data_IF_699783371642
#
_entry.id   IF_699783371642
#
_cell.length_a   1.000
_cell.length_b   1.000
_cell.length_c   1.000
_cell.angle_alpha   90.00
_cell.angle_beta   90.00
_cell.angle_gamma   90.00
#
_symmetry.space_group_name_H-M   'P 1'
#
loop_
_entity.id
_entity.type
_entity.pdbx_description
1 polymer ?
#
# COMPACT_ATOMS: atom_id res chain seq x y z
N UNK A 1 0.51 25.48 -2.68
CA UNK A 1 -0.12 23.88 -3.02
C UNK A 1 0.65 23.26 -4.26
N UNK A 2 0.66 24.12 -4.85
CA UNK A 2 2.02 23.28 -6.51
C UNK A 2 2.88 22.75 -6.09
N UNK A 3 3.60 23.33 -4.84
CA UNK A 3 4.94 22.37 -4.89
C UNK A 3 4.74 21.03 -3.74
N UNK A 4 3.12 20.69 -3.19
CA UNK A 4 2.78 19.49 -2.12
C UNK A 4 2.37 18.56 -3.36
N UNK A 5 1.76 18.99 -4.06
CA UNK A 5 0.92 18.27 -5.29
C UNK A 5 2.55 17.58 -6.25
N UNK A 6 3.31 18.24 -6.28
CA UNK A 6 4.36 17.73 -7.31
C UNK A 6 5.23 17.00 -6.54
N UNK A 7 5.61 17.20 -5.09
CA UNK A 7 6.10 16.15 -4.33
C UNK A 7 5.42 15.02 -4.24
N UNK A 8 3.75 14.59 -3.96
CA UNK A 8 2.92 13.94 -4.24
C UNK A 8 3.65 12.74 -5.70
N UNK A 9 3.43 13.62 -6.44
CA UNK A 9 3.76 13.06 -7.57
C UNK A 9 4.98 12.03 -7.94
N UNK A 10 6.07 13.24 -7.88
CA UNK A 10 7.16 12.40 -7.60
C UNK A 10 7.33 11.30 -6.82
N UNK A 11 7.00 11.20 -5.16
CA UNK A 11 6.97 10.13 -4.58
C UNK A 11 5.70 8.82 -5.36
N UNK A 12 4.74 9.28 -6.30
CA UNK A 12 3.65 8.32 -6.87
C UNK A 12 4.68 7.85 -8.07
N UNK A 13 5.63 8.56 -8.79
CA UNK A 13 7.01 7.66 -9.59
C UNK A 13 7.69 6.70 -8.84
N UNK A 14 7.95 7.29 -8.16
CA UNK A 14 8.92 6.02 -6.87
C UNK A 14 8.24 4.87 -6.12
N UNK A 15 6.82 5.41 -6.41
CA UNK A 15 6.43 4.44 -6.16
C UNK A 15 5.91 3.17 -6.95
N UNK A 16 5.89 3.41 -8.06
CA UNK A 16 5.39 2.91 -9.16
C UNK A 16 7.10 1.68 -9.34
N UNK A 17 7.87 2.22 -8.90
CA UNK A 17 9.34 1.30 -8.95
C UNK A 17 9.33 0.42 -7.79
N UNK A 18 9.07 0.72 -6.79
CA UNK A 18 8.76 -0.25 -6.14
C UNK A 18 7.57 -1.19 -6.38
N UNK A 19 6.37 -0.70 -6.69
CA UNK A 19 5.70 -1.58 -6.58
C UNK A 19 5.98 -2.64 -7.99
N UNK A 20 7.08 -2.18 -9.06
CA UNK A 20 7.36 -3.37 -9.58
C UNK A 20 8.23 -4.34 -9.32
N UNK A 21 9.34 -3.90 -8.75
CA UNK A 21 10.70 -4.23 -8.53
C UNK A 21 10.77 -5.02 -6.86
N UNK A 22 10.14 -4.49 -6.03
CA UNK A 22 10.21 -5.18 -4.69
C UNK A 22 9.48 -6.56 -4.82
N UNK A 23 8.58 -6.97 -5.12
CA UNK A 23 8.26 -8.29 -5.28
C UNK A 23 9.41 -9.12 -6.17
N UNK A 24 9.81 -8.66 -7.16
CA UNK A 24 10.65 -9.37 -7.70
C UNK A 24 12.22 -9.49 -7.15
N UNK A 25 12.30 -9.05 -6.60
CA UNK A 25 13.78 -8.46 -5.71
C UNK A 25 13.32 -9.75 -4.27
N UNK A 26 11.93 -9.78 -4.01
CA UNK A 26 11.71 -11.41 -3.64
C UNK A 26 11.89 -12.52 -3.61
N UNK A 27 11.36 -12.76 -4.70
CA UNK A 27 11.66 -13.45 -5.56
C UNK A 27 12.48 -14.25 -5.68
N UNK A 28 13.17 -13.58 -6.20
CA UNK A 28 14.79 -13.67 -6.30
C UNK A 28 15.93 -14.34 -5.27
N UNK A 29 15.48 -13.85 -4.09
CA UNK A 29 15.80 -13.95 -2.85
C UNK A 29 15.30 -15.25 -2.75
N UNK A 30 14.21 -15.90 -2.70
CA UNK A 30 13.75 -17.14 -2.66
C UNK A 30 14.31 -17.95 -3.27
N UNK A 31 14.55 -17.87 -4.67
CA UNK A 31 15.24 -19.26 -5.64
C UNK A 31 16.52 -19.13 -5.49
N UNK A 32 16.93 -18.22 -4.31
CA UNK A 32 18.48 -19.13 -3.98
C UNK A 32 19.39 -19.37 -4.77
N UNK A 33 19.79 -18.38 -5.64
CA UNK A 33 20.94 -18.19 -6.33
C UNK A 33 22.18 -16.69 -5.94
N UNK A 34 22.53 -15.96 -4.86
CA UNK A 34 22.76 -14.56 -4.81
C UNK A 34 23.46 -14.07 -5.65
N UNK A 35 24.89 -15.13 -6.64
CA UNK A 35 25.61 -15.27 -6.93
C UNK A 35 25.59 -15.00 -8.67
N UNK A 36 24.48 -15.30 -9.16
CA UNK A 36 24.55 -15.54 -10.96
C UNK A 36 23.94 -14.66 -11.26
N UNK A 37 23.94 -13.39 -11.34
CA UNK A 37 23.16 -12.29 -12.74
C UNK A 37 23.92 -10.85 -12.11
N UNK A 38 23.18 -10.22 -12.52
CA UNK A 38 23.29 -8.23 -12.94
C UNK A 38 22.54 -7.59 -11.38
N UNK A 39 23.10 -6.56 -10.58
CA UNK A 39 22.79 -6.29 -9.04
C UNK A 39 21.18 -5.81 -9.65
N UNK A 40 20.04 -6.33 -9.38
CA UNK A 40 18.93 -5.80 -9.54
C UNK A 40 18.41 -5.61 -7.96
N UNK A 41 18.10 -3.97 -7.90
CA UNK A 41 17.64 -3.40 -6.74
C UNK A 41 16.65 -2.55 -7.08
N UNK A 42 16.11 -1.15 -6.37
CA UNK A 42 15.30 -0.25 -6.42
C UNK A 42 16.05 1.06 -7.23
N UNK A 43 17.18 0.74 -7.70
CA UNK A 43 18.01 1.84 -7.92
C UNK A 43 18.48 1.65 -9.69
N UNK A 44 18.76 -0.04 -9.35
CA UNK A 44 19.69 -0.50 -10.23
C UNK A 44 18.79 -2.10 -11.16
N UNK A 45 18.51 -2.06 -12.44
CA UNK A 45 19.20 -1.13 -13.28
C UNK A 45 18.21 0.03 -13.47
N UNK A 46 18.68 0.95 -14.26
CA UNK A 46 17.81 2.28 -14.92
C UNK A 46 16.19 1.86 -15.59
N UNK A 47 15.96 2.69 -15.30
CA UNK A 47 14.02 2.89 -15.76
C UNK A 47 14.32 2.36 -17.26
N UNK A 48 13.45 1.58 -17.47
CA UNK A 48 13.90 1.40 -19.19
C UNK A 48 11.92 0.60 -19.58
N UNK A 49 11.86 0.70 -20.47
CA UNK A 49 10.88 0.14 -21.86
C UNK A 49 10.61 -1.72 -21.59
N UNK A 50 9.81 -1.98 -21.21
CA UNK A 50 9.36 -3.67 -20.93
C UNK A 50 9.40 -4.52 -22.23
N UNK A 51 9.38 -3.91 -23.38
CA UNK A 51 9.52 -4.65 -24.56
C UNK A 51 10.83 -3.95 -25.46
N UNK A 52 10.60 -2.81 -25.33
CA UNK A 52 12.19 -2.27 -26.57
C UNK A 52 13.41 -2.49 -25.58
N UNK A 53 13.38 -2.49 -24.03
CA UNK A 53 14.24 -2.67 -23.36
C UNK A 53 15.22 -1.21 -23.20
N UNK A 54 14.74 -0.13 -24.33
CA UNK A 54 15.53 1.10 -24.27
C UNK A 54 15.47 1.85 -22.78
N UNK A 55 16.35 2.10 -21.94
CA UNK A 55 16.64 3.35 -21.26
C UNK A 55 15.49 4.21 -21.27
N UNK A 56 14.52 4.99 -20.45
CA UNK A 56 13.87 6.08 -20.41
C UNK A 56 14.84 7.44 -19.80
N UNK A 57 14.67 8.12 -21.16
CA UNK A 57 15.21 9.57 -20.54
C UNK A 57 14.46 10.67 -18.86
N UNK A 58 14.81 11.93 -19.21
CA UNK A 58 14.59 12.12 -17.94
C UNK A 58 13.05 12.84 -18.35
N UNK A 59 13.13 12.93 -19.93
CA UNK A 59 11.86 13.62 -19.98
C UNK A 59 10.76 12.57 -19.67
N UNK A 60 11.17 10.98 -20.08
CA UNK A 60 10.08 10.41 -20.41
C UNK A 60 9.67 9.73 -18.63
N UNK A 61 10.65 10.24 -17.98
CA UNK A 61 10.10 9.63 -16.12
C UNK A 61 9.12 11.02 -15.59
N UNK A 62 9.06 12.30 -16.49
CA UNK A 62 7.87 13.39 -15.67
C UNK A 62 6.36 12.71 -15.55
N UNK A 63 6.71 12.70 -14.09
CA UNK A 63 5.15 12.23 -13.49
C UNK A 63 3.77 12.77 -14.64
N UNK A 64 2.78 11.64 -14.72
CA UNK A 64 1.59 12.72 -15.61
C UNK A 64 1.66 12.94 -16.71
N UNK A 65 2.63 13.63 -17.09
CA UNK A 65 2.63 14.62 -17.60
C UNK A 65 3.06 13.77 -19.45
N UNK A 66 4.52 12.56 -19.22
CA UNK A 66 5.17 11.71 -20.17
C UNK A 66 3.85 11.35 -20.51
N UNK A 67 3.05 10.33 -19.63
CA UNK A 67 2.16 9.52 -20.25
C UNK A 67 1.12 10.30 -20.79
N UNK A 68 0.29 11.68 -20.80
CA UNK A 68 0.19 12.55 -21.59
C UNK A 68 0.37 12.67 -23.21
N UNK A 69 1.57 13.66 -22.92
CA UNK A 69 2.61 13.57 -24.05
C UNK A 69 2.08 12.89 -24.65
N UNK A 70 3.07 11.44 -24.11
CA UNK A 70 3.27 10.23 -25.39
C UNK A 70 1.73 9.34 -25.51
N UNK A 71 0.78 9.96 -25.14
CA UNK A 71 -0.50 9.37 -25.56
C UNK A 71 -0.67 8.08 -24.98
N UNK A 72 -0.08 7.73 -23.81
CA UNK A 72 0.22 6.42 -23.00
C UNK A 72 0.67 5.51 -23.90
N UNK A 73 2.05 5.62 -24.39
CA UNK A 73 2.31 4.65 -25.16
C UNK A 73 4.49 5.08 -25.37
N UNK A 74 5.17 4.01 -25.55
CA UNK A 74 6.35 4.64 -25.52
C UNK A 74 7.25 5.19 -26.13
N UNK A 75 8.05 5.94 -26.38
CA UNK A 75 8.63 7.11 -27.20
C UNK A 75 8.94 6.28 -28.29
N UNK A 76 9.68 5.39 -28.11
CA UNK A 76 10.76 4.40 -28.97
C UNK A 76 10.02 3.26 -29.85
N UNK A 77 9.16 2.56 -29.09
CA UNK A 77 8.64 1.26 -29.50
C UNK A 77 6.80 1.55 -29.65
N UNK A 78 6.09 2.88 -29.72
CA UNK A 78 4.61 2.96 -29.39
C UNK A 78 4.11 1.69 -28.92
N UNK A 79 4.50 0.90 -28.05
CA UNK A 79 4.11 0.28 -27.03
C UNK A 79 3.16 0.92 -26.04
N UNK A 80 1.98 0.85 -25.78
CA UNK A 80 1.03 0.78 -24.75
C UNK A 80 1.73 0.59 -23.58
N UNK A 81 1.71 2.09 -22.58
CA UNK A 81 1.99 1.92 -21.20
C UNK A 81 1.09 1.45 -19.90
N UNK A 82 0.92 0.49 -19.05
CA UNK A 82 0.13 0.26 -18.23
C UNK A 82 -0.43 2.03 -17.74
N UNK A 83 -1.44 1.91 -17.43
CA UNK A 83 -2.46 2.72 -16.61
C UNK A 83 -2.42 2.83 -15.10
N UNK A 84 -1.55 1.69 -14.52
CA UNK A 84 -1.34 1.95 -13.34
C UNK A 84 -0.22 3.17 -13.03
N UNK A 85 0.96 3.25 -13.96
CA UNK A 85 1.62 4.64 -13.74
C UNK A 85 1.34 5.83 -13.48
N UNK A 86 0.31 6.75 -14.25
CA UNK A 86 -0.75 7.48 -13.81
C UNK A 86 -1.86 7.72 -12.65
N UNK A 87 -2.12 6.35 -12.68
CA UNK A 87 -3.18 6.42 -11.61
C UNK A 87 -2.39 6.14 -10.40
N UNK A 88 -1.68 5.46 -10.21
CA UNK A 88 -0.37 5.73 -9.00
C UNK A 88 0.06 7.01 -8.56
N UNK A 89 0.31 7.72 -9.54
CA UNK A 89 1.17 9.19 -9.63
C UNK A 89 0.19 10.09 -8.96
N UNK A 90 -1.31 10.34 -9.44
CA UNK A 90 -2.11 10.40 -9.31
C UNK A 90 -2.84 10.24 -8.18
N UNK A 91 -3.31 9.11 -7.82
CA UNK A 91 -3.55 8.64 -6.74
C UNK A 91 -2.72 9.43 -5.16
N UNK A 92 -1.57 9.41 -5.11
CA UNK A 92 0.13 9.77 -4.68
C UNK A 92 -0.42 11.52 -4.65
N UNK A 93 -0.83 12.08 -5.51
CA UNK A 93 -0.55 13.71 -5.34
C UNK A 93 -1.86 13.86 -4.91
N UNK A 94 -3.07 12.98 -5.11
CA UNK A 94 -4.33 13.44 -4.32
C UNK A 94 -4.73 13.66 -2.66
N UNK A 95 -3.73 12.22 -2.26
CA UNK A 95 -3.72 12.00 -1.42
C UNK A 95 -2.74 12.90 -0.40
N UNK A 96 -1.65 13.55 -0.71
CA UNK A 96 -0.57 14.37 -0.53
C UNK A 96 -0.93 15.66 -0.47
N UNK A 97 -2.21 16.24 -0.96
CA UNK A 97 -2.95 17.48 -1.23
C UNK A 97 -4.00 17.65 -0.36
N UNK A 98 -5.05 16.18 0.09
CA UNK A 98 -6.03 15.76 1.01
C UNK A 98 -5.10 16.52 2.84
N UNK A 99 -3.99 15.26 2.85
CA UNK A 99 -2.77 15.38 4.02
C UNK A 99 -2.75 16.90 4.47
N UNK A 100 -2.08 17.43 3.43
CA UNK A 100 -2.03 19.00 3.53
C UNK A 100 -3.05 19.80 4.10
N UNK A 101 -4.26 19.74 2.98
CA UNK A 101 -5.65 21.01 3.18
C UNK A 101 -6.06 20.15 4.74
N UNK A 102 -5.80 19.12 5.12
CA UNK A 102 -6.36 18.82 6.36
C UNK A 102 -5.79 18.83 8.05
N UNK A 103 -4.45 18.74 7.91
CA UNK A 103 -3.54 18.83 9.18
C UNK A 103 -2.47 20.10 8.89
N UNK A 104 -2.35 20.80 7.65
CA UNK A 104 -1.76 21.76 7.43
C UNK A 104 -0.09 21.72 7.36
N UNK A 105 0.43 22.77 7.02
CA UNK A 105 1.93 22.19 7.45
C UNK A 105 2.72 21.73 8.78
N UNK A 106 2.45 20.46 9.06
CA UNK A 106 2.28 19.62 10.28
C UNK A 106 3.25 18.69 10.21
N UNK A 107 3.48 18.12 11.18
CA UNK A 107 4.66 16.40 11.13
C UNK A 107 3.18 15.45 11.04
N UNK A 108 2.05 15.74 11.38
CA UNK A 108 0.85 15.04 11.07
C UNK A 108 0.79 15.07 9.46
N UNK A 109 1.14 15.75 8.93
CA UNK A 109 0.26 15.86 7.40
C UNK A 109 2.02 14.94 6.97
N UNK A 110 2.42 15.41 7.40
CA UNK A 110 4.28 14.47 6.91
C UNK A 110 3.72 13.26 6.77
N UNK A 111 3.74 12.89 8.18
CA UNK A 111 3.31 11.39 8.55
C UNK A 111 1.88 10.66 7.95
N UNK A 112 1.31 11.29 7.85
CA UNK A 112 -0.02 10.76 7.12
C UNK A 112 0.37 10.88 5.28
N UNK A 113 0.79 11.57 5.09
CA UNK A 113 1.28 11.35 3.47
C UNK A 113 2.06 10.55 3.40
N UNK A 114 3.44 9.97 4.30
CA UNK A 114 4.17 8.93 3.98
C UNK A 114 3.56 7.27 4.25
N UNK A 115 2.13 7.50 5.49
CA UNK A 115 1.33 6.20 5.69
C UNK A 115 0.37 5.93 4.70
N UNK A 116 -0.19 6.90 3.74
CA UNK A 116 -0.85 7.13 2.27
C UNK A 116 -0.14 6.16 1.25
N UNK A 117 1.16 6.97 0.97
CA UNK A 117 2.06 6.09 -0.05
C UNK A 117 2.33 4.78 0.01
N UNK A 118 2.79 4.23 1.62
CA UNK A 118 3.07 2.93 1.50
C UNK A 118 1.63 2.02 1.00
N UNK A 119 0.68 2.49 1.95
CA UNK A 119 -1.20 1.87 1.71
C UNK A 119 -1.35 1.95 0.13
N UNK A 120 -0.83 2.82 -0.56
CA UNK A 120 -0.94 3.22 -2.20
C UNK A 120 0.29 1.75 -2.57
N UNK A 121 1.50 1.82 -1.96
CA UNK A 121 2.12 0.68 -2.77
C UNK A 121 1.74 -0.75 -2.60
N UNK A 122 1.52 -0.81 -1.37
CA UNK A 122 0.56 -1.84 -0.70
C UNK A 122 -0.66 -2.56 -1.23
N UNK A 123 -1.35 -2.11 -1.39
CA UNK A 123 -2.56 -2.17 -2.24
C UNK A 123 -2.28 -2.53 -3.57
N UNK A 124 -1.81 -1.98 -4.24
CA UNK A 124 -0.90 -2.52 -5.86
C UNK A 124 -0.18 -3.57 -5.90
N UNK A 125 0.30 -4.12 -5.07
CA UNK A 125 1.60 -5.08 -5.14
C UNK A 125 0.77 -5.94 -4.43
N UNK A 126 -0.24 -6.29 -3.30
CA UNK A 126 -1.17 -7.56 -3.26
C UNK A 126 -2.07 -7.30 -4.01
N UNK A 127 -2.49 -6.62 -5.34
CA UNK A 127 -3.56 -6.47 -6.04
C UNK A 127 -2.91 -7.95 -7.27
N UNK A 128 -1.44 -7.51 -7.32
CA UNK A 128 -0.88 -8.23 -8.53
C UNK A 128 0.10 -9.32 -7.94
N UNK A 129 0.26 -9.52 -6.89
CA UNK A 129 1.36 -10.57 -6.07
C UNK A 129 0.62 -11.32 -5.06
N UNK A 130 -0.99 -10.45 -4.64
CA UNK A 130 -1.20 -11.51 -3.48
C UNK A 130 0.12 -11.91 -2.29
N UNK A 131 0.39 -11.02 -2.28
CA UNK A 131 2.08 -10.87 -1.14
C UNK A 131 1.78 -9.62 -0.50
N UNK A 132 2.21 -9.34 0.72
CA UNK A 132 2.49 -7.95 1.15
C UNK A 132 3.97 -7.88 2.03
N UNK A 133 4.63 -7.56 1.46
CA UNK A 133 6.39 -7.16 1.60
C UNK A 133 6.51 -7.16 3.05
N UNK A 134 7.66 -7.55 3.89
CA UNK A 134 7.85 -7.17 5.51
C UNK A 134 8.74 -5.94 5.28
N UNK A 135 9.23 -5.79 4.29
CA UNK A 135 10.11 -4.51 3.85
C UNK A 135 9.02 -3.39 4.09
N UNK A 136 7.77 -3.51 4.13
CA UNK A 136 7.07 -2.08 3.89
C UNK A 136 6.31 -2.34 5.04
N UNK A 137 5.51 -3.38 5.30
CA UNK A 137 4.61 -3.72 6.92
C UNK A 137 5.19 -3.44 8.35
N UNK A 138 6.29 -4.07 8.53
CA UNK A 138 7.47 -3.63 10.05
C UNK A 138 7.28 -2.10 9.82
N UNK A 139 8.45 -1.50 8.76
CA UNK A 139 8.39 -0.01 9.06
C UNK A 139 7.38 0.63 9.11
N UNK A 140 6.06 0.57 8.49
CA UNK A 140 5.07 1.23 8.34
C UNK A 140 4.60 1.04 10.10
N UNK A 141 4.55 -0.38 10.57
CA UNK A 141 3.84 -0.33 11.94
C UNK A 141 4.99 0.19 12.99
N UNK A 142 6.58 0.00 13.15
CA UNK A 142 6.96 0.73 13.53
C UNK A 142 6.92 2.45 13.36
N UNK A 143 6.68 3.24 12.77
CA UNK A 143 6.62 4.71 12.07
C UNK A 143 5.03 4.89 13.01
N UNK A 144 4.17 3.91 12.76
CA UNK A 144 3.26 4.35 13.73
C UNK A 144 3.44 4.60 15.25
N UNK A 145 3.92 3.58 15.78
CA UNK A 145 4.16 3.78 17.03
C UNK A 145 5.27 5.30 16.96
N UNK A 146 5.77 5.39 16.98
CA UNK A 146 7.19 6.76 16.59
C UNK A 146 6.78 7.80 16.66
N UNK A 147 5.39 7.79 15.48
CA UNK A 147 4.65 9.05 15.24
C UNK A 147 3.69 9.18 16.38
N UNK A 148 3.24 8.39 17.56
CA UNK A 148 2.22 8.23 18.55
C UNK A 148 3.23 8.40 19.37
N UNK A 149 4.28 8.00 19.83
CA UNK A 149 5.28 8.74 20.70
C UNK A 149 6.03 10.09 20.70
N UNK A 150 6.11 10.63 19.54
CA UNK A 150 6.51 11.94 19.27
C UNK A 150 4.96 12.87 19.23
N UNK A 151 3.95 12.52 19.36
CA UNK A 151 2.61 13.68 19.72
C UNK A 151 2.42 13.76 18.16
N UNK A 152 3.21 13.44 17.44
CA UNK A 152 2.35 13.79 15.64
C UNK A 152 1.01 13.18 15.39
N UNK A 153 0.63 12.44 16.21
CA UNK A 153 -0.51 11.83 15.30
C UNK A 153 -1.27 12.00 16.73
N UNK A 154 -2.63 12.25 16.48
CA UNK A 154 -3.79 12.30 17.56
C UNK A 154 -3.81 10.87 18.38
N UNK A 155 -3.51 9.55 18.01
CA UNK A 155 -3.57 8.48 18.30
C UNK A 155 -2.48 8.31 19.56
N UNK A 156 -3.17 7.82 21.07
CA UNK A 156 -1.57 7.80 21.99
C UNK A 156 -1.04 6.86 22.20
N UNK A 157 0.18 6.25 22.59
CA UNK A 157 1.09 5.52 22.68
C UNK A 157 0.81 4.16 23.03
N UNK A 158 -0.66 3.90 23.92
CA UNK A 158 -0.75 2.67 24.53
C UNK A 158 -2.05 2.04 23.49
N UNK A 159 -2.86 3.06 23.10
CA UNK A 159 -3.99 3.00 21.83
C UNK A 159 -2.94 2.35 20.82
N UNK A 160 -2.12 3.10 20.35
CA UNK A 160 -1.00 2.66 19.75
C UNK A 160 -0.51 1.04 19.69
N UNK A 161 0.10 0.94 20.63
CA UNK A 161 0.49 -0.39 21.04
C UNK A 161 -0.27 -1.83 20.98
N UNK A 162 -1.78 -1.46 21.67
CA UNK A 162 -2.58 -1.90 21.64
C UNK A 162 -3.37 -2.07 20.35
N UNK A 163 -3.40 -1.36 19.68
CA UNK A 163 -3.94 -1.26 17.96
C UNK A 163 -3.06 -2.22 17.71
N UNK A 164 -1.59 -2.18 17.57
CA UNK A 164 -1.11 -3.55 16.87
C UNK A 164 -0.73 -4.63 17.28
N UNK A 165 -1.09 -4.91 18.23
CA UNK A 165 -1.14 -6.27 19.04
C UNK A 165 -2.29 -6.75 18.66
N UNK A 166 -3.60 -5.97 19.06
CA UNK A 166 -5.03 -6.72 18.61
C UNK A 166 -5.29 -6.99 16.67
N UNK A 167 -4.74 -5.71 16.42
CA UNK A 167 -4.60 -6.19 14.97
C UNK A 167 -4.10 -7.25 14.79
N UNK A 168 -2.83 -7.52 15.05
CA UNK A 168 -2.21 -8.94 14.90
C UNK A 168 -3.16 -9.92 15.11
N UNK A 169 -2.83 -10.19 15.88
CA UNK A 169 -3.87 -11.54 16.86
C UNK A 169 -5.06 -11.82 16.41
N UNK A 170 -5.90 -10.48 16.08
CA UNK A 170 -7.21 -10.90 15.36
C UNK A 170 -7.22 -11.76 13.70
N UNK A 171 -6.34 -11.53 13.07
CA UNK A 171 -6.16 -12.09 12.11
C UNK A 171 -5.41 -13.35 12.32
N UNK A 172 -4.56 -13.10 12.98
CA UNK A 172 -3.23 -14.32 13.29
C UNK A 172 -4.42 -15.46 13.58
N UNK A 173 -5.18 -15.13 14.81
CA UNK A 173 -6.36 -16.51 15.68
C UNK A 173 -7.04 -17.13 14.74
N UNK A 174 -7.81 -15.69 13.85
CA UNK A 174 -8.91 -16.66 12.76
C UNK A 174 -8.16 -17.12 11.68
N UNK A 175 -6.85 -17.06 10.80
CA UNK A 175 -5.74 -17.57 10.30
C UNK A 175 -5.98 -19.14 11.12
N UNK A 176 -5.83 -19.41 11.75
CA UNK A 176 -5.03 -20.42 12.86
C UNK A 176 -6.01 -21.54 13.33
N UNK A 177 -7.37 -20.93 14.07
CA UNK A 177 -8.42 -21.49 13.76
C UNK A 177 -9.34 -21.61 12.15
N UNK A 178 -9.07 -21.28 11.55
CA UNK A 178 -9.80 -21.55 10.07
C UNK A 178 -8.35 -23.08 10.08
N UNK A 179 -7.68 -22.73 9.80
CA UNK A 179 -6.51 -24.11 9.17
C UNK A 179 -7.25 -25.12 10.51
N UNK A 180 -7.08 -24.97 11.80
CA UNK A 180 -6.97 -25.93 12.37
C UNK A 180 -8.68 -26.94 12.02
N UNK A 181 -9.65 -26.07 11.68
CA UNK A 181 -11.23 -26.69 11.85
C UNK A 181 -11.09 -27.13 9.90
N UNK A 182 -9.92 -26.72 9.09
CA UNK A 182 -10.66 -26.97 7.93
C UNK A 182 -9.25 -27.85 7.00
N UNK A 183 -8.14 -27.78 7.45
CA UNK A 183 -7.28 -27.96 7.47
C UNK A 183 -6.18 -27.61 5.94
N UNK A 184 -6.36 -26.49 5.26
CA UNK A 184 -5.97 -25.84 4.46
C UNK A 184 -6.00 -24.00 5.03
N UNK A 185 -4.70 -23.48 4.41
CA UNK A 185 -4.55 -21.86 4.72
C UNK A 185 -5.59 -21.47 3.82
N UNK A 186 -5.94 -20.63 4.87
CA UNK A 186 -7.43 -19.29 4.30
C UNK A 186 -6.82 -18.11 4.10
N UNK A 187 -5.63 -17.29 4.80
CA UNK A 187 -5.56 -16.58 4.82
C UNK A 187 -4.00 -15.81 4.85
N UNK A 188 -3.39 -14.94 4.24
CA UNK A 188 -1.72 -14.99 3.73
C UNK A 188 -1.53 -14.42 5.40
N UNK A 189 -0.32 -14.74 6.35
CA UNK A 189 0.09 -14.10 7.47
C UNK A 189 0.46 -12.71 7.24
N UNK A 190 0.28 -12.27 5.97
CA UNK A 190 0.64 -10.60 5.43
C UNK A 190 -0.52 -10.12 6.02
N UNK A 191 -1.53 -10.54 5.57
CA UNK A 191 -2.89 -9.49 6.18
C UNK A 191 -2.84 -9.21 7.56
N UNK A 192 -2.30 -10.51 8.51
CA UNK A 192 -2.10 -9.81 10.25
C UNK A 192 -1.21 -8.82 10.25
N UNK A 193 -0.20 -9.03 9.82
CA UNK A 193 0.93 -7.26 9.74
C UNK A 193 0.73 -6.21 9.23
N UNK A 194 -0.20 -6.43 8.06
CA UNK A 194 -0.65 -5.29 7.58
C UNK A 194 -1.61 -4.85 8.09
N UNK A 195 -2.72 -5.29 9.17
CA UNK A 195 -3.52 -5.32 10.36
C UNK A 195 -3.18 -4.31 11.53
N UNK A 196 -1.72 -4.85 11.96
CA UNK A 196 -0.98 -4.86 13.09
C UNK A 196 -0.45 -3.20 12.57
N UNK A 197 0.09 -3.13 11.39
CA UNK A 197 0.56 -1.51 10.96
C UNK A 197 -0.87 -0.10 11.32
N UNK A 198 -1.92 -1.01 10.42
CA UNK A 198 -3.16 -0.01 10.39
C UNK A 198 -3.60 0.47 11.96
N UNK A 199 -3.31 -1.14 13.12
CA UNK A 199 -3.45 -0.51 14.32
C UNK A 199 -2.95 0.38 14.79
N UNK A 200 -1.50 0.25 14.62
CA UNK A 200 -0.65 1.41 15.23
C UNK A 200 -0.85 2.49 15.09
N UNK A 201 -1.40 2.83 13.91
CA UNK A 201 -1.82 4.08 12.89
C UNK A 201 -3.10 4.96 13.55
N UNK A 202 -3.90 3.75 13.93
CA UNK A 202 -5.25 4.43 13.77
C UNK A 202 -5.93 3.54 15.13
N UNK A 203 -5.34 2.86 16.10
CA UNK A 203 -5.63 3.07 17.78
C UNK A 203 -6.28 1.30 17.74
N UNK A 204 -6.33 0.88 18.83
CA UNK A 204 -7.23 -0.56 19.09
C UNK A 204 -8.75 -0.48 18.81
N UNK A 205 -9.50 1.00 19.05
CA UNK A 205 -10.81 0.96 18.97
C UNK A 205 -11.13 1.38 17.70
N UNK A 206 -10.33 1.75 16.60
CA UNK A 206 -10.79 1.45 15.21
C UNK A 206 -10.72 0.29 14.39
N UNK A 207 -10.48 -0.95 15.37
CA UNK A 207 -9.51 -2.37 14.08
C UNK A 207 -11.00 -3.10 14.25
N UNK A 208 -12.14 -3.13 15.04
CA UNK A 208 -13.03 -4.26 14.53
C UNK A 208 -13.86 -3.12 13.48
N UNK A 209 -14.14 -1.69 13.42
CA UNK A 209 -14.76 -1.50 12.56
C UNK A 209 -13.63 -1.17 10.97
N UNK A 210 -12.44 -1.00 11.15
CA UNK A 210 -11.76 -1.22 10.20
C UNK A 210 -11.64 -2.49 9.32
N UNK A 211 -11.52 -3.66 10.24
CA UNK A 211 -12.28 -4.72 9.91
C UNK A 211 -13.40 -5.38 9.27
N UNK A 212 -14.48 -4.91 9.85
CA UNK A 212 -16.48 -4.74 8.91
C UNK A 212 -16.18 -4.01 7.70
N UNK A 213 -15.34 -2.90 7.58
CA UNK A 213 -15.52 -2.33 6.73
C UNK A 213 -14.46 -2.61 5.01
N UNK A 214 -13.24 -3.25 5.77
CA UNK A 214 -12.41 -4.23 4.55
C UNK A 214 -12.91 -5.25 4.17
N UNK A 215 -14.41 -6.07 5.53
CA UNK A 215 -14.83 -7.13 4.90
C UNK A 215 -15.97 -7.21 4.03
N UNK A 216 -16.50 -6.10 4.00
CA UNK A 216 -17.60 -5.39 3.28
C UNK A 216 -17.21 -4.76 2.23
N UNK A 217 -15.72 -4.30 1.87
CA UNK A 217 -15.17 -3.64 0.84
C UNK A 217 -14.77 -4.91 0.01
N UNK A 218 -14.16 -5.93 0.60
CA UNK A 218 -13.92 -7.31 0.14
C UNK A 218 -14.60 -8.05 -0.71
N UNK A 219 -16.28 -8.16 0.28
CA UNK A 219 -16.97 -8.86 -0.56
C UNK A 219 -17.98 -7.89 -1.90
N UNK A 220 -17.83 -6.91 -1.84
CA UNK A 220 -18.40 -6.09 -2.98
C UNK A 220 -17.26 -6.57 -3.87
N UNK A 221 -15.99 -5.66 -3.95
CA UNK A 221 -15.10 -6.62 -5.20
C UNK A 221 -15.20 -7.72 -5.49
N UNK A 222 -14.99 -8.92 -4.39
CA UNK A 222 -15.33 -10.35 -4.81
C UNK A 222 -16.24 -10.38 -5.25
N UNK A 223 -17.73 -10.06 -5.33
CA UNK A 223 -18.90 -10.49 -5.91
C UNK A 223 -18.42 -9.55 -7.33
N UNK A 224 -18.05 -8.62 -7.87
CA UNK A 224 -17.91 -7.68 -8.77
C UNK A 224 -17.20 -8.32 -9.86
N UNK A 225 -16.16 -9.13 -9.17
CA UNK A 225 -15.16 -9.77 -10.19
C UNK A 225 -16.20 -11.04 -11.10
N UNK A 226 -16.15 -11.19 -12.54
CA UNK A 226 -16.60 -11.96 -13.62
C UNK A 226 -16.38 -13.01 -12.95
N UNK A 227 -16.91 -14.27 -12.99
CA UNK A 227 -17.10 -15.71 -12.80
C UNK A 227 -15.95 -16.64 -13.66
N UNK A 228 -15.04 -16.11 -14.73
CA UNK A 228 -14.09 -16.91 -15.33
C UNK A 228 -12.79 -16.53 -14.28
N UNK A 229 -13.01 -15.23 -13.86
CA UNK A 229 -11.94 -14.76 -12.76
C UNK A 229 -11.69 -15.02 -11.86
N UNK A 230 -12.90 -15.46 -10.98
CA UNK A 230 -12.98 -16.27 -9.90
C UNK A 230 -12.57 -17.97 -9.75
N UNK A 231 -12.73 -18.77 -10.77
CA UNK A 231 -12.43 -19.98 -10.85
C UNK A 231 -10.74 -19.75 -11.35
N UNK A 232 -10.43 -19.05 -12.29
CA UNK A 232 -8.64 -18.53 -12.54
C UNK A 232 -8.08 -18.16 -10.95
N UNK A 233 -8.19 -17.87 -9.89
CA UNK A 233 -7.78 -17.31 -9.20
C UNK A 233 -8.83 -17.60 -7.73
N UNK A 234 -8.35 -18.27 -7.28
CA UNK A 234 -9.45 -19.24 -5.90
C UNK A 234 -8.92 -17.75 -4.60
N UNK A 235 -7.54 -17.40 -4.34
CA UNK A 235 -7.20 -16.26 -3.63
C UNK A 235 -7.91 -15.03 -4.03
N UNK A 236 -8.28 -14.64 -3.04
CA UNK A 236 -8.80 -13.07 -3.09
C UNK A 236 -7.70 -11.82 -2.58
N UNK A 237 -6.88 -10.78 -3.37
CA UNK A 237 -5.85 -10.46 -2.48
C UNK A 237 -7.06 -8.88 -1.06
N UNK A 238 -6.89 -9.12 0.47
CA UNK A 238 -7.81 -9.02 1.38
C UNK A 238 -7.01 -7.54 1.19
N UNK A 239 -5.83 -7.24 1.29
CA UNK A 239 -4.87 -5.83 1.50
C UNK A 239 -5.68 -4.74 0.91
N UNK A 240 -5.50 -4.49 -0.75
CA UNK A 240 -6.52 -3.44 -0.86
C UNK A 240 -7.66 -3.02 -0.05
N UNK A 241 -8.48 -3.95 0.38
CA UNK A 241 -9.66 -3.58 1.27
C UNK A 241 -9.30 -3.61 2.29
N UNK A 242 -8.75 -3.61 3.13
CA UNK A 242 -7.78 -2.87 4.42
C UNK A 242 -7.01 -1.50 4.17
N UNK A 243 -6.47 -1.63 3.18
CA UNK A 243 -5.81 -0.06 2.91
C UNK A 243 -7.03 0.75 2.38
N UNK A 244 -7.88 0.81 1.80
CA UNK A 244 -8.96 1.31 1.49
C UNK A 244 -9.79 1.91 2.54
N UNK A 245 -10.27 0.64 3.51
CA UNK A 245 -11.00 0.94 4.72
C UNK A 245 -10.75 1.84 5.95
N UNK A 246 -8.98 1.23 5.49
CA UNK A 246 -8.10 2.47 6.84
C UNK A 246 -8.36 4.04 6.25
N UNK A 247 -8.25 3.99 4.65
CA UNK A 247 -8.24 5.42 4.19
C UNK A 247 -9.38 6.22 4.87
N UNK A 248 -10.54 5.56 4.22
CA UNK A 248 -11.86 6.02 5.11
C UNK A 248 -12.39 6.23 6.27
N UNK A 249 -11.19 5.39 7.33
CA UNK A 249 -11.59 5.79 8.44
C UNK A 249 -10.51 7.35 8.92
N UNK A 250 -9.74 7.25 8.32
CA UNK A 250 -8.94 8.55 8.55
C UNK A 250 -9.54 9.88 7.86
N UNK A 251 -10.04 9.49 6.96
CA UNK A 251 -11.36 10.56 6.05
C UNK A 251 -12.30 11.14 7.11
N UNK A 252 -12.90 9.52 7.63
CA UNK A 252 -14.34 10.12 8.44
C UNK A 252 -13.78 10.44 10.20
N UNK A 253 -12.96 9.69 10.48
CA UNK A 253 -12.50 11.06 11.84
C UNK A 253 -11.45 12.05 11.88
N UNK A 254 -10.66 12.44 11.11
CA UNK A 254 -9.95 13.39 10.75
C UNK A 254 -8.49 13.07 11.66
N UNK A 255 -8.25 11.47 11.88
CA UNK A 255 -7.13 11.48 12.37
C UNK A 255 -7.46 11.28 14.14
N UNK A 256 -8.41 11.13 14.49
CA UNK A 256 -9.12 11.22 16.13
C UNK A 256 -9.31 9.53 16.40
N UNK A 257 -10.12 8.80 17.24
CA UNK A 257 -10.80 7.47 16.83
C UNK A 257 -12.00 7.88 16.97
N UNK A 258 -12.31 7.37 16.02
CA UNK A 258 -13.87 7.37 15.90
C UNK A 258 -15.06 7.16 16.71
N UNK A 259 -14.91 6.00 17.80
CA UNK A 259 -15.12 5.57 18.62
C UNK A 259 -14.92 6.82 19.67
N UNK A 260 -15.58 7.83 20.66
CA UNK A 260 -16.22 8.13 22.13
C UNK A 260 -16.01 7.37 22.66
N UNK A 261 -14.62 6.76 23.61
CA UNK A 261 -14.90 5.70 24.57
C UNK A 261 -15.74 5.91 25.74
N UNK A 262 -17.72 5.08 25.75
CA UNK A 262 -17.81 5.18 26.64
C UNK A 262 -17.60 4.56 28.03
#
# INVERSE_FOLDING_TARGET
MLFRSLLGLLVGSFLNVVIVRLPRMMEREWQSDPTDGPVFNLARPASHCTVCLTPLSWRDKWPLLSHVLLRGRCRYCGTALSWQYPLVEALSALWFMAMVAWFGVSPAAACWSAWGAVLIALSFIDARTQYLPDGLTQPLCWAGLMAASLGWIAVDVQSALWGAVMGYLLLWSLAHAYKWLKGTEGMGGGDAKLLAALGAWLGWQNISVLVLLASVLGLVHGLSRPRALREQSPHFPFGPSLCLAAALLLGWGRGEPVMPLL
#
